data_IF_054007263601
#
_entry.id   IF_054007263601
#
_cell.length_a   1.000
_cell.length_b   1.000
_cell.length_c   1.000
_cell.angle_alpha   90.00
_cell.angle_beta   90.00
_cell.angle_gamma   90.00
#
_symmetry.space_group_name_H-M   'P 1'
#
loop_
_entity.id
_entity.type
_entity.pdbx_description
1 polymer ?
#
# COMPACT_ATOMS: atom_id res chain seq x y z
N UNK A 1 11.27 -24.87 16.15
CA UNK A 1 10.85 -24.92 14.75
C UNK A 1 10.62 -24.12 14.04
N UNK A 2 11.75 -23.67 12.68
CA UNK A 2 11.47 -21.91 12.28
C UNK A 2 10.42 -22.29 10.51
N UNK A 3 9.29 -21.73 10.64
CA UNK A 3 8.67 -21.98 9.41
C UNK A 3 9.43 -21.63 8.05
N UNK A 4 9.42 -22.40 7.23
CA UNK A 4 10.04 -21.88 6.00
C UNK A 4 9.75 -20.71 5.60
N UNK A 5 10.29 -19.64 5.27
CA UNK A 5 10.06 -18.44 4.57
C UNK A 5 9.49 -18.32 3.30
N UNK A 6 8.68 -18.35 3.66
CA UNK A 6 7.49 -18.35 1.53
C UNK A 6 7.84 -16.80 1.27
N UNK A 7 8.62 -17.64 0.33
CA UNK A 7 8.96 -16.19 -0.73
C UNK A 7 7.68 -15.85 -1.55
N UNK A 8 7.45 -14.76 -1.68
CA UNK A 8 6.57 -14.56 -2.55
C UNK A 8 6.92 -15.35 -3.91
N UNK A 9 5.52 -15.69 -4.69
CA UNK A 9 5.65 -16.60 -5.63
C UNK A 9 6.01 -15.89 -6.42
N UNK A 10 6.65 -15.98 -7.45
CA UNK A 10 7.66 -15.56 -8.74
C UNK A 10 6.66 -15.06 -9.70
N UNK A 11 5.99 -15.53 -9.83
CA UNK A 11 4.00 -15.14 -10.62
C UNK A 11 3.32 -13.80 -10.25
N UNK A 12 3.41 -13.99 -9.00
CA UNK A 12 2.62 -12.87 -8.09
C UNK A 12 3.64 -11.51 -8.12
N UNK A 13 4.70 -11.61 -8.37
CA UNK A 13 5.79 -10.71 -8.26
C UNK A 13 5.53 -9.48 -9.82
N UNK A 14 5.85 -10.83 -10.55
CA UNK A 14 5.65 -10.97 -12.28
C UNK A 14 4.46 -9.77 -12.74
N UNK A 15 3.45 -10.47 -11.72
CA UNK A 15 1.93 -9.83 -12.44
C UNK A 15 1.54 -8.51 -11.35
N UNK A 16 2.42 -8.30 -10.35
CA UNK A 16 2.08 -7.01 -9.81
C UNK A 16 3.05 -5.75 -10.57
N UNK A 17 4.25 -6.50 -11.07
CA UNK A 17 5.22 -5.67 -11.62
C UNK A 17 4.80 -4.91 -13.32
N UNK A 18 4.10 -6.10 -13.49
CA UNK A 18 3.09 -5.53 -14.96
C UNK A 18 1.80 -4.84 -14.69
N UNK A 19 1.58 -4.39 -13.59
CA UNK A 19 0.14 -3.47 -13.45
C UNK A 19 0.71 -1.88 -13.78
N UNK A 20 -0.22 -1.38 -14.76
CA UNK A 20 0.48 0.10 -15.44
C UNK A 20 0.16 0.88 -14.53
N UNK A 21 0.68 1.93 -14.17
CA UNK A 21 0.22 3.21 -13.16
C UNK A 21 0.54 4.40 -14.04
N UNK A 22 -0.37 5.37 -13.97
CA UNK A 22 -0.24 6.42 -14.55
C UNK A 22 0.56 7.98 -14.37
N UNK A 23 1.13 7.13 -13.45
CA UNK A 23 1.89 8.50 -12.47
C UNK A 23 2.77 8.86 -13.45
N UNK A 24 2.93 10.58 -13.65
CA UNK A 24 3.70 11.30 -14.65
C UNK A 24 5.72 10.75 -14.29
N UNK A 25 6.55 10.47 -15.11
CA UNK A 25 7.87 10.09 -14.97
C UNK A 25 8.31 10.49 -13.63
N UNK A 26 8.43 11.68 -14.08
CA UNK A 26 9.41 12.31 -12.28
C UNK A 26 8.63 12.59 -11.26
N UNK A 27 7.32 11.60 -10.69
CA UNK A 27 6.58 11.46 -10.27
C UNK A 27 6.54 9.82 -9.47
N UNK A 28 6.58 9.39 -10.67
CA UNK A 28 6.78 7.47 -10.68
C UNK A 28 8.79 7.66 -9.81
N UNK A 29 9.21 7.91 -10.20
CA UNK A 29 10.59 7.60 -9.78
C UNK A 29 10.74 8.10 -8.34
N UNK A 30 10.22 8.68 -7.83
CA UNK A 30 10.55 9.45 -6.22
C UNK A 30 10.47 8.47 -5.51
N UNK A 31 11.28 8.83 -4.32
CA UNK A 31 10.77 7.76 -2.97
C UNK A 31 9.74 8.33 -2.47
N UNK A 32 8.82 6.89 -2.24
CA UNK A 32 7.37 6.99 -1.23
C UNK A 32 7.99 7.57 0.25
N UNK A 33 7.23 8.67 -0.16
CA UNK A 33 7.22 9.44 1.87
C UNK A 33 5.96 8.88 2.54
N UNK A 34 6.23 8.75 3.70
CA UNK A 34 4.69 8.33 4.78
C UNK A 34 3.92 8.98 4.31
N UNK A 35 3.82 10.43 3.87
CA UNK A 35 2.55 11.41 3.62
C UNK A 35 2.00 10.94 2.42
N UNK A 36 3.17 11.15 1.63
CA UNK A 36 2.39 10.42 0.01
C UNK A 36 1.77 9.28 0.13
N UNK A 37 2.26 7.93 0.74
CA UNK A 37 1.78 6.76 0.73
C UNK A 37 0.39 6.62 1.69
N UNK A 38 0.10 7.86 2.65
CA UNK A 38 -1.17 7.97 3.53
C UNK A 38 -2.21 8.22 2.28
N UNK A 39 -2.23 9.24 1.85
CA UNK A 39 -2.76 10.09 0.94
C UNK A 39 -2.83 9.06 -0.11
N UNK A 40 -2.09 8.69 -0.56
CA UNK A 40 -2.78 7.19 -1.95
C UNK A 40 -3.27 6.31 -1.72
N UNK A 41 -2.60 5.75 -0.05
CA UNK A 41 -3.75 4.66 0.20
C UNK A 41 -5.50 5.51 0.17
N UNK A 42 -5.55 6.44 1.34
CA UNK A 42 -6.89 6.26 0.72
C UNK A 42 -7.35 7.09 -0.43
N UNK A 43 -7.06 7.51 -1.77
CA UNK A 43 -7.58 7.51 -3.13
C UNK A 43 -8.11 5.90 -3.34
N UNK A 44 -6.84 4.93 -3.28
CA UNK A 44 -7.10 3.61 -3.24
C UNK A 44 -8.52 2.95 -2.32
N UNK A 45 -8.31 3.43 -0.95
CA UNK A 45 -9.45 2.87 -0.41
C UNK A 45 -10.62 3.26 -1.03
N UNK A 46 -11.09 4.60 -1.32
CA UNK A 46 -11.99 5.58 -2.09
C UNK A 46 -12.59 4.73 -3.41
N UNK A 47 -11.80 4.54 -4.39
CA UNK A 47 -11.50 3.59 -5.63
C UNK A 47 -12.23 2.15 -5.56
N UNK A 48 -11.62 1.80 -4.27
CA UNK A 48 -12.27 0.54 -3.61
C UNK A 48 -13.11 0.51 -3.17
N UNK A 49 -14.27 0.98 -2.49
CA UNK A 49 -15.54 1.61 -1.98
C UNK A 49 -14.98 0.80 -0.43
N UNK A 50 -13.59 0.88 0.07
CA UNK A 50 -13.83 0.24 1.51
C UNK A 50 -13.10 1.28 2.54
N UNK A 51 -13.25 0.77 3.53
CA UNK A 51 -12.71 1.63 4.62
C UNK A 51 -11.81 0.56 4.96
N UNK A 52 -10.43 0.97 5.13
CA UNK A 52 -8.98 0.26 5.82
C UNK A 52 -8.34 1.11 7.02
N UNK A 53 -7.75 0.67 7.56
CA UNK A 53 -6.37 0.93 8.21
C UNK A 53 -5.04 1.10 7.73
N UNK A 54 -4.21 2.50 7.26
CA UNK A 54 -2.99 1.69 6.51
C UNK A 54 -1.94 1.66 7.78
N UNK A 55 -0.91 0.68 7.95
CA UNK A 55 0.21 0.38 8.77
C UNK A 55 1.54 0.84 7.71
N UNK A 56 2.15 1.67 8.30
CA UNK A 56 3.55 1.72 7.52
C UNK A 56 4.71 1.05 8.02
N UNK A 57 4.23 0.04 9.22
CA UNK A 57 5.75 -0.25 9.81
C UNK A 57 5.11 -1.42 10.01
N UNK A 58 5.77 -2.95 10.50
CA UNK A 58 5.50 -4.07 11.11
C UNK A 58 5.00 -4.16 12.39
N UNK A 59 5.89 -3.37 13.24
CA UNK A 59 5.12 -3.07 14.77
C UNK A 59 4.07 -2.47 14.65
N UNK A 60 3.09 -1.40 13.75
CA UNK A 60 2.01 -0.49 13.57
C UNK A 60 1.44 -1.57 13.20
N UNK A 61 1.72 -3.20 12.01
CA UNK A 61 0.58 -3.88 11.41
C UNK A 61 0.15 -4.80 12.62
N UNK A 62 1.47 -4.93 13.20
CA UNK A 62 1.21 -6.19 14.62
C UNK A 62 0.29 -5.53 15.94
N UNK A 63 0.39 -4.01 16.14
CA UNK A 63 -0.43 -3.34 17.11
C UNK A 63 -1.96 -3.33 16.35
N UNK A 64 -2.54 -3.22 15.25
CA UNK A 64 -3.75 -3.38 14.64
C UNK A 64 -4.21 -4.83 14.33
N UNK A 65 -3.34 -5.93 14.30
CA UNK A 65 -3.88 -6.94 13.18
C UNK A 65 -3.92 -8.28 14.79
N UNK A 66 -2.47 -7.81 15.45
CA UNK A 66 -2.37 -9.20 16.34
C UNK A 66 -0.98 -10.12 15.38
N UNK A 67 -0.88 -9.85 13.82
CA UNK A 67 0.07 -10.84 13.09
C UNK A 67 1.29 -10.03 13.04
N UNK A 68 2.27 -10.61 12.23
CA UNK A 68 3.13 -9.98 11.52
C UNK A 68 3.41 -10.06 10.14
N UNK A 69 3.50 -8.79 9.23
CA UNK A 69 3.04 -8.69 7.83
C UNK A 69 4.35 -9.95 7.50
N UNK A 70 3.93 -10.80 6.30
CA UNK A 70 4.94 -12.18 5.69
C UNK A 70 6.79 -11.37 5.26
N UNK A 71 7.47 -12.02 6.13
CA UNK A 71 8.87 -11.53 6.32
C UNK A 71 9.31 -11.27 4.51
N UNK A 72 9.47 -9.84 4.30
CA UNK A 72 10.02 -9.81 3.08
C UNK A 72 9.32 -8.88 2.26
N UNK A 73 7.87 -9.23 2.62
CA UNK A 73 6.74 -8.41 1.66
C UNK A 73 7.22 -6.60 1.78
N UNK A 74 6.64 -5.95 1.01
CA UNK A 74 6.52 -4.94 0.64
C UNK A 74 5.35 -4.28 1.11
N UNK A 75 4.33 -5.09 0.85
CA UNK A 75 2.48 -4.76 1.38
C UNK A 75 1.72 -6.14 1.67
N UNK A 76 0.98 -5.67 2.77
CA UNK A 76 0.45 -7.04 3.13
C UNK A 76 -1.38 -6.58 3.37
N UNK A 77 -2.49 -6.93 2.68
CA UNK A 77 -3.53 -7.04 3.56
C UNK A 77 -4.11 -7.78 4.53
N UNK A 78 -4.17 -7.32 5.64
CA UNK A 78 -5.12 -8.13 6.35
C UNK A 78 -6.70 -8.04 6.37
N UNK A 79 -7.57 -9.27 6.38
CA UNK A 79 -8.94 -9.05 5.88
C UNK A 79 -9.73 -10.15 7.06
N UNK A 80 -10.37 -9.56 8.12
CA UNK A 80 -11.56 -10.57 8.77
C UNK A 80 -12.34 -11.07 8.45
N UNK A 81 -12.43 -12.23 8.72
CA UNK A 81 -14.05 -13.10 8.07
C UNK A 81 -14.94 -12.21 8.74
N UNK A 82 -16.02 -12.35 7.48
CA UNK A 82 -17.27 -11.45 7.55
C UNK A 82 -18.40 -11.69 8.90
N UNK A 83 -18.72 -11.07 9.31
CA UNK A 83 -19.31 -11.14 10.61
C UNK A 83 -18.66 -11.01 12.06
N UNK A 84 -16.65 -10.87 11.60
CA UNK A 84 -16.12 -10.25 13.24
C UNK A 84 -16.12 -8.93 13.19
N UNK A 85 -16.83 -8.92 14.89
CA UNK A 85 -17.68 -7.85 14.81
C UNK A 85 -17.00 -6.15 14.64
N UNK A 86 -15.77 -6.09 15.01
CA UNK A 86 -15.19 -5.19 14.61
C UNK A 86 -14.04 -4.74 14.32
N UNK A 87 -13.71 -4.98 12.91
CA UNK A 87 -12.18 -5.02 12.63
C UNK A 87 -11.93 -4.35 11.01
N UNK A 88 -11.98 -3.33 10.98
CA UNK A 88 -11.51 -3.03 9.54
C UNK A 88 -10.21 -3.61 8.84
N UNK A 89 -10.20 -3.88 7.56
CA UNK A 89 -9.17 -4.48 6.90
C UNK A 89 -7.98 -3.66 7.33
N UNK A 90 -6.47 -4.37 7.40
CA UNK A 90 -5.58 -3.25 7.51
C UNK A 90 -4.67 -3.60 6.69
N UNK A 91 -4.47 -2.78 5.63
CA UNK A 91 -3.27 -2.49 4.48
C UNK A 91 -2.08 -2.51 5.32
N UNK A 92 -0.97 -3.23 4.98
CA UNK A 92 0.35 -3.01 5.65
C UNK A 92 1.22 -2.26 3.95
N UNK A 93 1.72 -2.14 4.14
CA UNK A 93 3.26 -1.14 3.03
C UNK A 93 4.55 -0.88 3.97
N UNK A 94 5.28 -1.26 3.23
CA UNK A 94 6.93 -1.14 3.75
C UNK A 94 7.72 0.06 3.15
N UNK A 95 7.46 1.33 3.30
CA UNK A 95 8.29 2.38 2.21
C UNK A 95 9.89 2.26 2.55
N UNK A 96 10.72 1.40 3.49
CA UNK A 96 11.64 0.59 2.73
C UNK A 96 11.89 -0.16 2.05
N UNK A 97 11.12 -0.68 1.16
CA UNK A 97 10.86 -1.90 0.41
C UNK A 97 10.28 -1.63 -1.01
N UNK A 98 9.67 -0.38 -0.91
CA UNK A 98 9.23 0.12 -1.99
C UNK A 98 10.41 0.87 -3.06
N UNK A 99 10.75 0.79 -4.21
CA UNK A 99 11.61 1.55 -5.03
C UNK A 99 11.87 2.69 -5.21
N UNK A 100 10.38 3.26 -5.52
CA UNK A 100 9.79 3.95 -6.06
C UNK A 100 8.38 3.93 -5.42
N UNK A 101 7.82 5.46 -5.84
CA UNK A 101 5.93 5.69 -5.92
C UNK A 101 5.43 4.74 -7.02
N UNK A 102 6.12 5.05 -8.32
CA UNK A 102 5.70 3.59 -9.26
C UNK A 102 5.37 2.21 -8.56
N UNK A 103 6.35 2.01 -8.21
CA UNK A 103 6.03 0.54 -7.32
C UNK A 103 5.36 0.23 -6.54
N UNK A 104 5.07 1.57 -5.63
CA UNK A 104 4.09 1.74 -4.54
C UNK A 104 2.81 1.99 -5.00
N UNK A 105 2.40 2.45 -6.07
CA UNK A 105 0.89 1.83 -6.65
C UNK A 105 0.79 0.87 -7.16
N UNK A 106 1.89 0.42 -7.58
CA UNK A 106 1.62 -1.51 -7.86
C UNK A 106 1.19 -1.84 -6.67
N UNK A 107 2.32 -2.01 -5.77
CA UNK A 107 1.82 -2.57 -4.38
C UNK A 107 0.64 -2.47 -3.58
N UNK A 108 0.19 -0.86 -3.50
CA UNK A 108 -1.56 -0.58 -3.47
C UNK A 108 -2.54 -1.31 -4.09
N UNK A 109 -2.52 -1.19 -5.45
CA UNK A 109 -3.27 -2.00 -6.51
C UNK A 109 -3.72 -3.23 -5.99
N UNK A 110 -2.36 -4.31 -5.90
CA UNK A 110 -2.45 -5.47 -5.21
C UNK A 110 -3.00 -5.74 -3.91
N UNK A 111 -3.06 -5.30 -3.08
CA UNK A 111 -3.46 -5.03 -1.79
C UNK A 111 -4.71 -4.79 -1.42
N UNK A 112 -5.22 -3.86 -2.29
CA UNK A 112 -6.60 -3.06 -2.32
C UNK A 112 -7.31 -3.97 -3.07
N UNK A 113 -7.00 -4.75 -3.78
CA UNK A 113 -7.44 -5.99 -4.86
C UNK A 113 -7.92 -6.88 -3.78
N UNK A 114 -6.91 -7.38 -3.19
CA UNK A 114 -7.43 -8.46 -1.51
C UNK A 114 -8.35 -8.05 -0.81
N UNK A 115 -8.34 -6.49 -0.54
CA UNK A 115 -9.53 -6.16 0.19
C UNK A 115 -10.98 -6.07 -0.31
N UNK A 116 -10.77 -5.96 -1.75
CA UNK A 116 -12.30 -5.36 -2.54
C UNK A 116 -12.63 -6.97 -2.99
N UNK A 117 -11.78 -7.79 -3.12
CA UNK A 117 -11.67 -9.17 -3.47
C UNK A 117 -11.18 -9.96 -3.09
N UNK A 118 -11.24 -10.38 -2.05
CA UNK A 118 -10.51 -11.70 -1.26
C UNK A 118 -10.67 -13.24 -1.82
N UNK A 119 -11.66 -13.15 -2.23
CA UNK A 119 -11.98 -14.57 -3.14
C UNK A 119 -10.82 -15.03 -4.23
N UNK A 120 -10.46 -13.93 -4.86
CA UNK A 120 -9.38 -13.96 -5.97
C UNK A 120 -8.31 -13.92 -5.78
N UNK A 121 -7.89 -14.13 -4.94
CA UNK A 121 -6.43 -14.09 -4.42
C UNK A 121 -5.19 -13.47 -5.51
N UNK A 122 -4.46 -14.39 -5.61
CA UNK A 122 -3.31 -14.10 -7.22
C UNK A 122 -3.73 -14.67 -8.19
N UNK A 123 -5.10 -14.65 -8.43
CA UNK A 123 -5.54 -14.99 -10.36
C UNK A 123 -5.36 -14.04 -10.45
N UNK A 124 -5.92 -14.05 -12.27
CA UNK A 124 -6.19 -12.81 -13.33
C UNK A 124 -6.70 -12.02 -12.90
N UNK A 125 -8.03 -12.50 -12.90
CA UNK A 125 -8.98 -11.79 -12.32
C UNK A 125 -8.89 -11.28 -11.26
N UNK A 126 -7.90 -11.11 -9.98
CA UNK A 126 -7.30 -10.16 -8.89
C UNK A 126 -6.76 -9.33 -10.02
N UNK A 127 -6.15 -9.48 -10.22
CA UNK A 127 -4.79 -8.89 -11.54
C UNK A 127 -5.80 -7.54 -11.96
N UNK A 128 -6.61 -7.94 -12.97
CA UNK A 128 -7.54 -6.89 -13.65
C UNK A 128 -8.39 -6.02 -13.04
N UNK A 129 -9.03 -6.50 -11.91
CA UNK A 129 -9.57 -5.60 -10.42
C UNK A 129 -8.27 -4.69 -9.57
N UNK A 130 -6.90 -5.16 -9.56
CA UNK A 130 -5.78 -4.35 -9.23
C UNK A 130 -5.89 -3.34 -10.60
N UNK A 131 -5.55 -3.66 -11.68
CA UNK A 131 -5.30 -2.49 -13.00
C UNK A 131 -6.52 -1.76 -12.84
N UNK A 132 -8.00 -2.12 -12.55
CA UNK A 132 -8.94 -1.13 -12.49
C UNK A 132 -9.00 -0.22 -11.36
N UNK A 133 -8.43 -0.30 -10.22
CA UNK A 133 -8.03 0.43 -9.34
C UNK A 133 -6.99 1.94 -9.69
N UNK A 134 -6.30 1.12 -10.38
CA UNK A 134 -5.42 1.88 -10.95
C UNK A 134 -5.73 3.00 -11.78
N UNK A 135 -6.19 2.58 -12.65
CA UNK A 135 -7.28 3.54 -13.63
C UNK A 135 -7.90 4.13 -13.28
N UNK A 136 -9.26 3.98 -12.00
CA UNK A 136 -10.23 4.56 -11.29
C UNK A 136 -9.07 5.93 -10.21
N UNK A 137 -7.99 5.26 -9.99
CA UNK A 137 -7.19 6.22 -9.45
C UNK A 137 -6.58 7.65 -10.43
N UNK A 138 -6.32 7.05 -11.38
CA UNK A 138 -5.09 8.26 -12.17
C UNK A 138 -6.49 8.49 -13.06
N UNK A 139 -7.85 8.52 -13.04
CA UNK A 139 -9.06 9.28 -13.34
C UNK A 139 -9.48 9.53 -11.96
N UNK A 140 -9.45 10.03 -11.00
CA UNK A 140 -9.45 10.57 -9.52
C UNK A 140 -8.32 11.90 -10.06
N UNK A 141 -9.28 13.27 -9.91
CA UNK A 141 -9.17 14.70 -10.05
C UNK A 141 -8.38 14.86 -8.94
N UNK A 142 -8.24 14.52 -8.05
CA UNK A 142 -7.73 14.42 -6.61
C UNK A 142 -6.39 13.88 -6.78
N UNK A 143 -6.14 12.77 -7.40
CA UNK A 143 -4.91 12.23 -7.88
C UNK A 143 -3.61 12.83 -8.57
N UNK A 144 -4.21 14.06 -9.37
CA UNK A 144 -3.08 15.17 -9.98
C UNK A 144 -2.71 15.90 -9.01
N UNK A 145 -3.76 16.57 -8.06
CA UNK A 145 -3.44 17.64 -6.80
C UNK A 145 -2.50 17.58 -6.23
N UNK A 146 -0.87 16.60 -6.07
CA UNK A 146 -0.47 16.32 -4.83
C UNK A 146 -0.40 17.15 -3.85
N UNK A 147 -0.49 17.55 -2.70
CA UNK A 147 -0.05 18.60 -1.98
C UNK A 147 0.93 19.10 -1.94
N UNK A 148 1.49 19.97 -2.34
CA UNK A 148 2.95 20.18 -2.84
C UNK A 148 3.58 20.81 -1.54
N UNK A 149 2.48 20.97 -0.77
CA UNK A 149 3.06 22.01 0.48
C UNK A 149 2.77 21.05 1.99
N UNK A 150 2.93 19.55 1.64
CA UNK A 150 3.82 18.65 3.07
C UNK A 150 4.93 19.00 2.90
N UNK A 151 4.90 20.53 3.40
CA UNK A 151 6.62 20.57 3.91
C UNK A 151 7.22 20.10 5.15
N UNK A 152 8.24 18.95 4.67
CA UNK A 152 8.97 18.00 6.11
C UNK A 152 9.24 19.12 7.32
N UNK A 153 8.51 18.74 8.84
CA UNK A 153 9.26 19.54 9.73
C UNK A 153 10.38 19.32 9.01
N UNK A 154 11.53 20.36 8.94
CA UNK A 154 12.48 20.23 9.59
C UNK A 154 12.80 20.47 11.02
N UNK A 155 14.03 19.53 10.95
CA UNK A 155 14.57 18.90 12.49
C UNK A 155 14.95 19.95 12.89
N UNK A 156 14.09 20.50 13.92
CA UNK A 156 14.44 21.54 14.98
C UNK A 156 15.87 21.31 15.12
N UNK A 157 16.96 22.40 14.89
CA UNK A 157 18.00 22.47 15.58
C UNK A 157 18.05 23.26 16.83
N UNK A 158 18.76 21.69 17.89
CA UNK A 158 18.50 21.80 18.97
C UNK A 158 19.48 22.83 19.21
N UNK A 159 19.09 23.91 20.37
CA UNK A 159 19.96 24.66 20.41
C UNK A 159 20.24 24.28 22.06
N UNK A 160 21.82 24.26 22.32
CA UNK A 160 21.84 23.57 23.70
C UNK A 160 22.05 24.43 24.48
N UNK A 161 21.01 24.33 25.70
CA UNK A 161 20.96 25.60 26.73
C UNK A 161 22.47 25.44 27.40
N UNK A 162 22.87 27.30 27.49
CA UNK A 162 23.64 27.63 28.32
C UNK A 162 23.68 27.17 30.28
#
# INVERSE_FOLDING_TARGET
MTAPVRRAHAVTIERTEALRHALPAGIAELAPDETWLRWRAALFAKAADVRVRLALTPLAYRALTGLSPAPGAAGHACIYARGARLRRPVVYLDPARLADRGAAEQVLAHEFMHVKCPSYGHKQAGFDVAQRLLDTVAADPESSTWPADSALPTPATRVPAR
#
